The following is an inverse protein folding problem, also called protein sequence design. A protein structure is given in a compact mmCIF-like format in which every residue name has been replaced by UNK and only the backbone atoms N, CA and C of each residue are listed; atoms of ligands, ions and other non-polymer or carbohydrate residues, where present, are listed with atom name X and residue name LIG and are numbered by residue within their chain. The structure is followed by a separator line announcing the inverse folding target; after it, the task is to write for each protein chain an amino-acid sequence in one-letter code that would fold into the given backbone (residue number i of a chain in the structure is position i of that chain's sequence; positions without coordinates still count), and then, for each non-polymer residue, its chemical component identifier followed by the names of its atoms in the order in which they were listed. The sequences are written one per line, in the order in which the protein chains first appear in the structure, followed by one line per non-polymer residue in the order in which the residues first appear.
data_IF_525301206425
#
_entry.id   IF_525301206425
#
_cell.length_a   1.000
_cell.length_b   1.000
_cell.length_c   1.000
_cell.angle_alpha   90.00
_cell.angle_beta   90.00
_cell.angle_gamma   90.00
#
_symmetry.space_group_name_H-M   'P 1'
#
loop_
_entity.id
_entity.type
_entity.pdbx_description
1 polymer ?
#
# COMPACT_ATOMS: atom_id res chain seq x y z
N UNK A 1 19.83 5.96 -26.54
CA UNK A 1 20.05 5.36 -24.83
C UNK A 1 18.48 4.73 -24.57
N UNK A 2 17.91 3.78 -24.64
CA UNK A 2 16.74 3.25 -24.41
C UNK A 2 15.52 4.00 -22.86
N UNK A 3 14.51 4.77 -23.47
CA UNK A 3 13.57 5.00 -22.77
C UNK A 3 12.89 4.52 -21.42
N UNK A 4 13.52 5.12 -20.29
CA UNK A 4 13.13 4.41 -19.25
C UNK A 4 11.38 4.59 -18.97
N UNK A 5 10.77 3.47 -18.78
CA UNK A 5 8.85 3.95 -19.03
C UNK A 5 8.62 4.99 -18.10
N UNK A 6 8.26 5.70 -18.56
CA UNK A 6 7.29 6.76 -17.68
C UNK A 6 5.82 5.79 -16.90
N UNK A 7 6.40 5.29 -15.47
CA UNK A 7 5.14 5.30 -15.00
C UNK A 7 4.21 5.93 -14.74
N UNK A 8 2.89 6.20 -16.26
CA UNK A 8 2.06 6.97 -15.99
C UNK A 8 0.77 6.33 -15.26
N UNK A 9 0.54 7.64 -13.86
CA UNK A 9 -0.32 7.46 -13.29
C UNK A 9 -1.29 8.33 -13.21
N UNK A 10 -2.33 7.29 -13.36
CA UNK A 10 -3.83 7.75 -13.78
C UNK A 10 -4.15 9.14 -14.65
N UNK A 11 -4.94 9.10 -15.94
CA UNK A 11 -6.11 9.97 -16.53
C UNK A 11 -7.25 9.04 -16.81
N UNK A 12 -8.61 9.52 -16.73
CA UNK A 12 -9.62 8.75 -16.13
C UNK A 12 -10.56 8.16 -17.01
N UNK A 13 -10.09 7.36 -18.00
CA UNK A 13 -10.41 6.31 -19.21
C UNK A 13 -10.93 4.69 -19.16
N UNK A 14 -11.29 4.53 -17.80
CA UNK A 14 -12.07 3.06 -17.43
C UNK A 14 -10.69 1.89 -17.45
N UNK A 15 -9.51 2.67 -17.17
CA UNK A 15 -8.39 1.75 -17.43
C UNK A 15 -8.08 1.01 -15.56
N UNK A 16 -8.39 0.03 -15.66
CA UNK A 16 -7.85 -1.22 -14.38
C UNK A 16 -6.32 -0.29 -13.71
N UNK A 17 -6.04 0.49 -12.17
CA UNK A 17 -5.31 1.24 -11.93
C UNK A 17 -4.91 -0.26 -10.90
N UNK A 18 -3.72 -0.24 -10.91
CA UNK A 18 -2.72 -1.03 -10.79
C UNK A 18 -2.39 -0.38 -9.39
N UNK A 19 -3.49 -0.61 -8.01
CA UNK A 19 -3.00 0.17 -6.67
C UNK A 19 -2.47 -0.91 -5.77
N UNK A 20 -1.47 -0.74 -5.39
CA UNK A 20 -0.35 -1.47 -4.14
C UNK A 20 -0.67 -0.13 -2.97
N UNK A 21 -1.50 -0.23 -2.15
CA UNK A 21 -1.19 1.01 -0.97
C UNK A 21 -0.29 0.56 0.01
N UNK A 22 0.81 1.55 0.50
CA UNK A 22 1.64 1.34 1.60
C UNK A 22 2.36 2.19 2.16
N UNK A 23 3.14 2.06 2.70
CA UNK A 23 4.21 3.00 4.10
C UNK A 23 5.34 2.71 3.76
N UNK A 24 6.39 3.66 3.82
CA UNK A 24 7.85 3.14 4.27
C UNK A 24 7.98 4.08 5.34
N UNK A 25 8.86 3.31 6.74
CA UNK A 25 9.43 3.52 7.61
C UNK A 25 10.77 3.19 8.44
N UNK A 26 11.66 4.27 8.79
CA UNK A 26 12.89 4.04 9.15
C UNK A 26 12.02 2.88 10.29
N UNK A 27 13.04 1.65 10.57
CA UNK A 27 13.21 0.79 11.71
C UNK A 27 12.88 1.41 13.20
N UNK A 28 13.40 2.31 13.53
CA UNK A 28 13.76 3.28 14.58
C UNK A 28 12.30 3.85 15.01
N UNK A 29 11.49 4.06 13.96
CA UNK A 29 9.95 4.75 14.22
C UNK A 29 8.50 3.89 14.17
N UNK A 30 9.48 2.21 13.81
CA UNK A 30 8.15 1.10 13.55
C UNK A 30 8.18 0.29 15.14
N UNK A 31 7.54 1.51 16.12
CA UNK A 31 7.21 0.81 17.33
C UNK A 31 5.48 -0.10 17.34
N UNK A 32 5.07 -0.78 18.53
CA UNK A 32 3.68 -1.28 17.90
C UNK A 32 2.58 -0.64 18.24
N UNK A 33 2.97 0.56 19.05
CA UNK A 33 1.80 1.91 18.82
C UNK A 33 1.66 2.46 17.89
N UNK A 34 2.87 2.89 16.65
CA UNK A 34 2.92 3.33 15.19
C UNK A 34 2.37 2.40 14.37
N UNK A 35 2.45 0.29 14.76
CA UNK A 35 2.45 0.05 13.70
C UNK A 35 0.51 -0.11 13.31
N UNK A 36 -0.46 0.23 14.56
CA UNK A 36 -1.98 0.12 14.44
C UNK A 36 -2.15 1.49 13.30
N UNK A 37 -1.13 2.25 13.74
CA UNK A 37 -1.47 3.48 12.80
C UNK A 37 -1.52 3.60 11.37
N UNK A 38 -0.30 3.28 10.86
CA UNK A 38 0.28 2.78 9.78
C UNK A 38 -0.59 1.72 8.89
N UNK A 39 -0.95 1.00 9.67
CA UNK A 39 -1.58 -0.53 9.28
C UNK A 39 -3.32 0.14 9.32
N UNK A 40 -4.25 0.56 9.89
CA UNK A 40 -5.09 1.24 9.82
C UNK A 40 -5.49 2.37 8.53
N UNK A 41 -4.11 3.45 8.12
CA UNK A 41 -4.51 3.87 7.45
C UNK A 41 -3.81 2.93 5.58
N UNK A 42 -3.36 1.75 5.60
CA UNK A 42 -2.85 1.09 4.84
C UNK A 42 -4.39 0.21 4.32
N UNK A 43 -4.96 0.20 5.78
CA UNK A 43 -6.17 -0.63 5.35
C UNK A 43 -7.30 0.05 4.95
N UNK A 44 -7.19 1.48 5.20
CA UNK A 44 -8.39 2.43 5.15
C UNK A 44 -8.25 3.30 3.34
N UNK A 45 -6.92 3.15 2.86
CA UNK A 45 -6.93 3.48 1.66
C UNK A 45 -6.93 2.49 0.64
N UNK A 46 -6.74 1.12 1.03
CA UNK A 46 -7.28 -0.35 0.76
C UNK A 46 -8.65 -0.58 0.28
N UNK A 47 -9.37 0.09 1.54
CA UNK A 47 -11.32 -0.23 1.35
C UNK A 47 -11.52 0.37 0.29
N UNK A 48 -10.91 1.70 0.40
CA UNK A 48 -11.78 3.10 -0.26
C UNK A 48 -11.40 2.93 -1.70
N UNK A 49 -9.70 2.05 -2.33
CA UNK A 49 -9.74 1.84 -3.49
C UNK A 49 -10.02 0.33 -3.65
N UNK A 50 -10.86 -0.24 -3.09
CA UNK A 50 -11.39 -1.56 -3.46
C UNK A 50 -10.11 -2.41 -3.87
N UNK A 51 -8.37 -1.95 -2.91
CA UNK A 51 -7.58 -3.07 -3.43
C UNK A 51 -7.69 -4.18 -2.52
N UNK A 52 -6.13 -4.98 -2.75
CA UNK A 52 -6.82 -6.56 -1.80
C UNK A 52 -5.32 -6.90 -1.14
N UNK A 53 -4.55 -5.75 -1.71
CA UNK A 53 -2.78 -6.05 -1.17
C UNK A 53 -2.53 -4.64 -0.72
N UNK A 54 -1.42 -4.51 -0.11
CA UNK A 54 -0.56 -3.70 0.30
C UNK A 54 0.71 -4.37 1.05
N UNK A 55 1.35 -3.00 1.43
CA UNK A 55 3.25 -3.30 2.03
C UNK A 55 3.59 -2.48 2.98
N UNK A 56 4.23 -2.43 4.22
CA UNK A 56 4.63 -1.87 4.69
C UNK A 56 6.16 -1.99 4.91
N UNK A 57 6.89 -1.05 4.37
CA UNK A 57 8.80 -1.56 4.17
C UNK A 57 9.05 -0.71 4.74
N UNK A 58 10.01 -1.26 5.97
CA UNK A 58 11.16 -0.36 6.90
C UNK A 58 12.90 -0.76 6.22
N UNK A 59 13.71 -0.09 6.81
CA UNK A 59 14.84 -0.50 6.47
C UNK A 59 15.59 -1.65 6.78
N UNK A 60 14.74 -2.71 7.63
CA UNK A 60 15.01 -3.89 8.59
C UNK A 60 14.29 -4.98 7.45
N UNK A 61 12.43 -4.82 7.61
CA UNK A 61 11.95 -5.50 7.54
C UNK A 61 10.76 -4.88 6.44
N UNK A 62 10.24 -6.01 6.01
CA UNK A 62 8.62 -5.95 5.01
C UNK A 62 7.43 -6.55 5.39
N UNK A 63 6.45 -5.96 5.88
CA UNK A 63 5.60 -6.51 5.97
C UNK A 63 4.35 -6.63 4.93
N UNK A 64 3.84 -7.66 4.18
CA UNK A 64 2.80 -7.87 3.44
C UNK A 64 1.48 -7.97 4.20
N UNK A 65 0.53 -7.31 3.23
CA UNK A 65 -1.16 -7.12 4.05
C UNK A 65 -1.63 -7.75 2.75
N UNK A 66 -2.70 -8.98 3.21
CA UNK A 66 -3.76 -9.27 2.50
C UNK A 66 -4.84 -8.68 2.90
N UNK A 67 -5.65 -7.95 2.68
CA UNK A 67 -7.10 -7.44 3.09
C UNK A 67 -7.76 -8.55 2.43
N UNK A 68 -8.95 -9.03 3.48
CA UNK A 68 -10.13 -9.60 2.38
C UNK A 68 -11.12 -9.55 3.23
N UNK A 69 -11.98 -9.16 2.39
CA UNK A 69 -13.55 -8.90 3.40
C UNK A 69 -14.20 -10.61 4.02
N UNK A 70 -14.59 -10.27 5.42
CA UNK A 70 -15.00 -11.06 6.18
C UNK A 70 -16.66 -11.10 5.64
N UNK A 71 -17.07 -12.83 4.91
CA UNK A 71 -18.33 -12.93 4.41
C UNK A 71 -18.94 -12.90 6.18
N UNK A 72 -20.04 -12.51 6.73
CA UNK A 72 -21.31 -12.73 7.45
C UNK A 72 -22.25 -13.45 7.00
#
# INVERSE_FOLDING_TARGET
MPNAPHYVLDQDDGCFLNLVPGDTKISSKWTPAFYTNVLAQTVSYSAERHVRYGFIATDTVLVVLRIARQYT
#
